data_IF_082501787833
#
_entry.id   IF_082501787833
#
_cell.length_a   1.000
_cell.length_b   1.000
_cell.length_c   1.000
_cell.angle_alpha   90.00
_cell.angle_beta   90.00
_cell.angle_gamma   90.00
#
_symmetry.space_group_name_H-M   'P 1'
#
loop_
_entity.id
_entity.type
_entity.pdbx_description
1 polymer ?
#
# COMPACT_ATOMS: atom_id res chain seq x y z
N UNK A 1 -15.46 -21.06 10.71
CA UNK A 1 -16.50 -20.68 10.78
C UNK A 1 -16.36 -19.62 9.55
N UNK A 2 -15.51 -19.12 8.96
CA UNK A 2 -15.91 -18.06 7.25
C UNK A 2 -15.74 -19.07 6.16
N UNK A 3 -15.27 -20.61 6.30
CA UNK A 3 -14.99 -21.05 5.15
C UNK A 3 -16.50 -21.45 4.45
N UNK A 4 -17.66 -21.83 5.45
CA UNK A 4 -19.03 -22.19 4.84
C UNK A 4 -19.88 -21.07 4.84
N UNK A 5 -19.65 -19.72 4.95
CA UNK A 5 -20.70 -18.27 4.94
C UNK A 5 -20.37 -18.19 3.42
N UNK A 6 -19.33 -17.57 3.61
CA UNK A 6 -18.79 -16.34 2.30
C UNK A 6 -17.81 -17.51 1.15
N UNK A 7 -18.46 -17.63 -0.26
CA UNK A 7 -17.71 -18.25 -1.01
C UNK A 7 -16.95 -17.11 -1.71
N UNK A 8 -15.57 -16.28 -0.61
CA UNK A 8 -14.83 -15.69 -1.19
C UNK A 8 -13.51 -16.26 -2.02
N UNK A 9 -13.76 -15.76 -3.32
CA UNK A 9 -12.61 -16.48 -3.98
C UNK A 9 -11.28 -16.28 -3.42
N UNK A 10 -10.99 -15.71 -2.54
CA UNK A 10 -9.35 -15.90 -1.52
C UNK A 10 -9.55 -15.40 -0.41
N UNK A 11 -9.03 -15.81 0.51
CA UNK A 11 -8.91 -15.51 1.79
C UNK A 11 -7.55 -15.50 2.69
N UNK A 12 -7.29 -15.09 3.40
CA UNK A 12 -5.33 -14.97 4.04
C UNK A 12 -5.78 -14.47 5.79
N UNK A 13 -5.12 -14.92 6.23
CA UNK A 13 -4.82 -14.88 8.04
C UNK A 13 -3.30 -14.76 8.36
N UNK A 14 -2.99 -13.89 9.37
CA UNK A 14 -1.85 -13.39 9.67
C UNK A 14 -1.34 -13.13 11.57
N UNK A 15 -0.88 -13.69 11.75
CA UNK A 15 -0.61 -13.70 13.31
C UNK A 15 0.41 -12.44 13.73
N UNK A 16 0.70 -11.57 13.74
CA UNK A 16 1.25 -9.93 13.92
C UNK A 16 2.47 -10.40 15.05
N UNK A 17 1.78 -11.53 15.70
CA UNK A 17 3.13 -12.03 17.25
C UNK A 17 3.61 -13.59 16.72
N UNK A 18 3.43 -13.86 16.04
CA UNK A 18 3.94 -15.15 15.14
C UNK A 18 4.74 -15.11 13.74
N UNK A 19 5.85 -14.40 13.31
CA UNK A 19 5.08 -13.87 11.48
C UNK A 19 5.27 -14.96 10.76
N UNK A 20 5.66 -16.28 11.30
CA UNK A 20 5.41 -17.37 10.53
C UNK A 20 4.06 -17.59 10.48
N UNK A 21 3.37 -17.82 11.39
CA UNK A 21 1.86 -18.01 11.25
C UNK A 21 1.01 -17.30 9.98
N UNK A 22 1.44 -17.46 8.37
CA UNK A 22 0.62 -16.37 7.73
C UNK A 22 0.08 -18.10 6.90
N UNK A 23 -1.14 -17.53 6.23
CA UNK A 23 -1.61 -18.72 5.02
C UNK A 23 -2.57 -17.75 4.43
N UNK A 24 -2.42 -18.43 3.19
CA UNK A 24 -3.54 -17.86 2.24
C UNK A 24 -4.62 -19.32 1.74
N UNK A 25 -5.31 -18.90 1.27
CA UNK A 25 -6.32 -20.17 0.35
C UNK A 25 -7.02 -19.51 -1.03
N UNK A 26 -6.84 -20.16 -1.89
CA UNK A 26 -8.19 -20.15 -3.25
C UNK A 26 -8.75 -21.01 -3.53
N UNK A 27 -10.22 -20.17 -3.74
CA UNK A 27 -11.13 -20.95 -4.08
C UNK A 27 -11.60 -22.35 -4.80
N UNK A 28 -11.10 -22.87 -5.53
CA UNK A 28 -10.87 -23.95 -6.47
C UNK A 28 -11.96 -25.08 -6.38
N UNK A 29 -12.36 -25.32 -7.69
CA UNK A 29 -13.81 -26.30 -8.03
C UNK A 29 -14.27 -26.91 -6.54
N UNK A 30 -14.57 -25.34 -5.61
CA UNK A 30 -15.55 -25.43 -4.31
C UNK A 30 -14.74 -26.10 -3.54
N UNK A 31 -13.61 -26.36 -3.14
CA UNK A 31 -12.41 -26.50 -2.19
C UNK A 31 -11.59 -25.52 -2.09
N UNK A 32 -11.36 -25.17 -1.14
CA UNK A 32 -9.87 -24.17 -0.51
C UNK A 32 -8.74 -24.62 -0.81
N UNK A 33 -7.65 -24.44 -1.58
CA UNK A 33 -6.47 -24.69 -2.04
C UNK A 33 -5.37 -24.15 -1.21
N UNK A 34 -4.45 -23.97 -0.40
CA UNK A 34 -3.35 -23.07 0.07
C UNK A 34 -2.78 -22.97 -0.92
N UNK A 35 -2.25 -21.51 -0.95
CA UNK A 35 -1.32 -20.38 -1.63
C UNK A 35 0.04 -20.92 -1.06
N UNK A 36 1.06 -21.05 -1.90
CA UNK A 36 2.26 -21.66 -1.22
C UNK A 36 2.85 -19.90 -1.41
N UNK A 37 3.77 -19.58 -0.13
CA UNK A 37 4.84 -18.77 -0.68
C UNK A 37 5.49 -18.79 -1.94
N UNK A 38 6.14 -17.56 -2.55
CA UNK A 38 7.04 -17.72 -3.42
C UNK A 38 8.23 -17.26 -3.19
N UNK A 39 9.55 -17.46 -3.88
CA UNK A 39 10.93 -16.87 -3.88
C UNK A 39 11.25 -15.94 -2.51
N UNK A 40 10.25 -14.85 -2.47
CA UNK A 40 10.74 -13.90 -1.90
C UNK A 40 9.53 -13.80 -0.68
N UNK A 41 9.11 -15.17 -0.08
CA UNK A 41 8.01 -15.20 1.09
C UNK A 41 7.14 -14.45 0.88
N UNK A 42 6.62 -14.32 -0.40
CA UNK A 42 5.38 -13.76 -0.66
C UNK A 42 4.16 -14.49 -0.91
N UNK A 43 2.79 -14.32 -0.47
CA UNK A 43 1.52 -14.95 -1.08
C UNK A 43 1.22 -14.23 -2.37
N UNK A 44 0.98 -14.40 -3.10
CA UNK A 44 0.47 -14.01 -4.52
C UNK A 44 -1.03 -14.00 -4.61
N UNK A 45 -1.87 -13.06 -4.40
CA UNK A 45 -3.10 -13.05 -5.12
C UNK A 45 -3.44 -13.66 -6.55
N UNK A 46 -3.50 -14.13 -7.36
CA UNK A 46 -3.35 -14.16 -8.78
C UNK A 46 -4.90 -13.16 -9.45
N UNK A 47 -5.75 -13.54 -8.16
CA UNK A 47 -6.75 -12.58 -8.51
C UNK A 47 -6.25 -10.88 -8.70
N UNK A 48 -6.21 -10.50 -7.75
CA UNK A 48 -5.64 -9.00 -7.45
C UNK A 48 -4.28 -8.29 -8.35
N UNK A 49 -3.72 -9.57 -8.67
CA UNK A 49 -2.35 -9.17 -9.37
C UNK A 49 -1.45 -8.20 -8.40
N UNK A 50 -1.30 -9.35 -7.30
CA UNK A 50 -1.01 -8.33 -5.87
C UNK A 50 0.00 -9.13 -5.09
N UNK A 51 0.75 -9.13 -4.32
CA UNK A 51 1.51 -9.65 -3.22
C UNK A 51 1.36 -9.61 -1.81
N UNK A 52 0.93 -9.89 -0.94
CA UNK A 52 0.77 -10.01 0.27
C UNK A 52 2.12 -10.32 0.58
N UNK A 53 3.31 -9.07 1.32
CA UNK A 53 4.32 -8.96 1.86
C UNK A 53 4.45 -8.33 3.31
N UNK A 54 5.44 -9.13 4.46
CA UNK A 54 5.73 -8.80 5.60
C UNK A 54 6.60 -7.54 5.66
N UNK A 55 5.70 -6.62 6.58
CA UNK A 55 6.43 -5.40 6.33
C UNK A 55 6.63 -4.69 7.92
N UNK A 56 8.03 -4.39 8.14
CA UNK A 56 8.20 -4.28 9.99
C UNK A 56 7.66 -2.54 9.83
N UNK A 57 7.23 -2.54 11.18
CA UNK A 57 6.67 -0.80 11.23
C UNK A 57 5.79 -0.83 11.83
N UNK A 58 5.15 0.61 12.26
CA UNK A 58 4.39 0.77 12.62
C UNK A 58 2.90 1.18 12.25
N UNK A 59 2.02 0.46 12.51
CA UNK A 59 0.62 0.37 12.46
C UNK A 59 -0.66 0.36 13.64
N UNK A 60 -1.65 1.24 13.33
CA UNK A 60 -2.09 1.54 14.65
C UNK A 60 -1.82 1.49 15.97
N UNK A 61 -0.79 2.39 16.13
CA UNK A 61 0.13 2.44 17.19
C UNK A 61 0.99 1.31 18.13
N UNK A 62 0.82 0.64 17.02
CA UNK A 62 1.76 -0.65 17.37
C UNK A 62 3.16 -1.18 16.45
N UNK A 63 3.97 -1.28 16.64
CA UNK A 63 5.44 -1.54 16.04
C UNK A 63 5.47 -3.01 15.75
N UNK A 64 5.25 -3.59 15.18
CA UNK A 64 5.36 -5.31 14.89
C UNK A 64 5.21 -5.34 13.43
N UNK A 65 5.61 -6.85 12.87
CA UNK A 65 5.62 -6.94 11.54
C UNK A 65 4.26 -7.28 10.99
N UNK A 66 3.86 -5.96 10.22
CA UNK A 66 2.21 -6.31 9.70
C UNK A 66 2.75 -6.90 8.33
N UNK A 67 1.57 -7.36 7.80
CA UNK A 67 1.15 -6.98 6.34
C UNK A 67 0.72 -5.97 5.54
N UNK A 68 1.08 -5.99 4.50
CA UNK A 68 0.57 -5.12 3.23
C UNK A 68 0.79 -5.51 1.81
N UNK A 69 -0.39 -5.11 1.08
CA UNK A 69 -0.21 -4.93 -0.29
C UNK A 69 0.63 -4.47 -1.10
N UNK A 70 1.49 -5.36 -2.09
CA UNK A 70 2.46 -4.96 -2.63
C UNK A 70 1.97 -5.18 -3.99
N UNK A 71 2.68 -4.68 -5.05
CA UNK A 71 2.64 -4.51 -6.68
C UNK A 71 3.37 -5.99 -6.84
N UNK A 72 3.16 -6.83 -7.68
CA UNK A 72 4.13 -7.73 -8.39
C UNK A 72 6.21 -7.65 -8.27
N UNK A 73 6.13 -6.23 -8.33
CA UNK A 73 7.17 -5.77 -9.12
C UNK A 73 7.69 -5.07 -7.17
N UNK A 74 6.85 -5.35 -6.31
CA UNK A 74 7.37 -5.39 -4.88
C UNK A 74 7.27 -3.66 -4.38
N UNK A 75 6.42 -2.94 -5.06
CA UNK A 75 5.88 -1.78 -4.67
C UNK A 75 4.87 -2.03 -3.40
N UNK A 76 5.24 -1.04 -2.37
CA UNK A 76 4.16 -1.16 -1.02
C UNK A 76 2.83 -0.39 -2.01
N UNK A 77 1.78 -0.66 -1.53
CA UNK A 77 0.19 -0.41 -1.83
C UNK A 77 0.26 0.82 -0.71
N UNK A 78 0.35 2.02 -1.38
CA UNK A 78 0.24 3.02 -0.23
C UNK A 78 -1.32 3.02 0.84
N UNK A 79 -0.94 3.25 2.17
CA UNK A 79 -1.84 3.52 3.38
C UNK A 79 -2.82 4.78 2.72
N UNK A 80 -3.85 5.48 3.05
CA UNK A 80 -4.93 6.36 3.21
C UNK A 80 -3.96 7.35 3.79
N UNK A 81 -3.44 6.85 4.87
CA UNK A 81 -2.89 8.31 5.85
C UNK A 81 -1.30 8.48 4.91
N UNK A 82 -0.54 7.52 4.36
CA UNK A 82 0.73 7.93 3.56
C UNK A 82 0.21 8.18 2.23
N UNK A 83 -0.81 8.52 1.39
CA UNK A 83 -0.90 8.35 0.59
C UNK A 83 -2.10 10.50 0.72
N UNK A 84 -2.19 10.40 1.87
CA UNK A 84 -2.91 12.01 2.51
C UNK A 84 -1.03 12.68 2.66
N UNK A 85 -0.12 12.15 3.46
CA UNK A 85 0.50 12.72 3.54
C UNK A 85 1.71 13.46 2.30
N UNK A 86 1.74 11.77 1.66
CA UNK A 86 2.62 12.53 0.24
C UNK A 86 1.76 13.83 -0.83
N UNK A 87 -0.01 13.70 -0.72
CA UNK A 87 -0.37 14.92 -1.25
C UNK A 87 -0.06 15.92 -0.43
N UNK A 88 0.05 16.01 0.58
CA UNK A 88 -0.29 17.18 1.44
C UNK A 88 1.86 18.15 1.31
N UNK A 89 2.91 17.03 1.20
CA UNK A 89 3.83 17.42 0.80
C UNK A 89 3.77 18.14 -0.54
N UNK A 90 3.63 17.27 -1.27
CA UNK A 90 3.70 18.02 -2.62
C UNK A 90 2.79 19.15 -3.33
N UNK A 91 1.56 19.53 -2.84
CA UNK A 91 0.63 20.36 -2.47
C UNK A 91 1.82 21.84 -1.79
N UNK A 92 2.35 21.73 -0.47
CA UNK A 92 3.53 22.68 0.01
C UNK A 92 4.31 22.56 -1.02
N UNK A 93 4.77 22.10 -1.70
CA UNK A 93 6.30 21.75 -2.53
C UNK A 93 6.09 22.82 -3.75
N UNK A 94 4.62 22.58 -4.38
CA UNK A 94 4.22 23.54 -5.32
C UNK A 94 3.75 24.94 -5.05
N UNK A 95 3.06 25.03 -4.01
CA UNK A 95 3.28 25.93 -3.47
C UNK A 95 4.42 27.20 -3.29
N UNK A 96 5.97 26.62 -2.52
CA UNK A 96 6.28 27.17 -2.35
C UNK A 96 7.43 27.31 -3.87
N UNK A 97 6.91 26.26 -4.88
CA UNK A 97 7.52 27.01 -5.99
C UNK A 97 7.23 27.95 -6.85
N UNK A 98 5.57 27.81 -6.47
CA UNK A 98 5.16 29.51 -7.04
C UNK A 98 5.63 29.99 -6.57
N UNK A 99 5.36 30.38 -5.26
CA UNK A 99 5.40 31.87 -4.51
C UNK A 99 6.92 32.06 -5.23
N UNK A 100 8.01 30.76 -4.83
CA UNK A 100 9.32 31.58 -5.48
C UNK A 100 9.51 32.44 -6.65
N UNK A 101 8.74 31.25 -8.10
CA UNK A 101 8.72 32.01 -9.20
C UNK A 101 7.77 33.50 -9.23
N UNK A 102 6.75 33.73 -8.91
CA UNK A 102 6.08 34.71 -8.16
C UNK A 102 6.92 35.99 -8.23
N UNK A 103 7.63 35.57 -7.07
CA UNK A 103 8.58 36.65 -6.29
C UNK A 103 9.79 37.17 -7.58
N UNK A 104 10.29 36.40 -8.39
CA UNK A 104 11.33 36.09 -9.28
C UNK A 104 10.67 36.99 -10.66
N UNK A 105 9.63 36.89 -10.97
CA UNK A 105 8.67 37.50 -11.80
C UNK A 105 8.36 38.90 -11.65
N UNK A 106 8.00 38.97 -10.02
CA UNK A 106 8.24 40.91 -9.40
C UNK A 106 9.15 41.38 -9.51
N UNK A 107 10.24 40.80 -8.95
CA UNK A 107 12.04 41.48 -9.50
C UNK A 107 11.74 41.77 -10.81
N UNK A 108 11.91 41.15 -11.93
CA UNK A 108 12.08 41.43 -12.87
C UNK A 108 10.52 42.61 -13.60
N UNK A 109 9.72 42.72 -12.82
CA UNK A 109 9.14 43.74 -13.08
C UNK A 109 7.87 43.16 -14.01
N UNK A 110 7.41 42.03 -13.36
CA UNK A 110 6.45 40.90 -14.39
C UNK A 110 5.09 40.68 -13.62
N UNK A 111 3.95 41.09 -13.49
CA UNK A 111 2.85 40.44 -12.89
C UNK A 111 2.20 39.20 -13.14
N UNK A 112 2.95 38.29 -11.84
CA UNK A 112 2.81 36.60 -11.98
C UNK A 112 1.16 36.32 -12.21
N UNK A 113 0.17 37.40 -11.44
CA UNK A 113 -1.13 36.97 -11.97
C UNK A 113 -1.75 37.30 -13.15
N UNK A 114 -1.39 37.94 -13.90
CA UNK A 114 -1.38 38.73 -15.59
C UNK A 114 -0.96 37.50 -16.89
N UNK A 115 -0.35 36.34 -15.92
CA UNK A 115 0.42 35.50 -16.81
C UNK A 115 -0.28 34.28 -17.43
#
# INVERSE_FOLDING_TARGET
VYQNKVRVPEYFWYDPFNPEDLAGFNLQNGVYQPISEDPQKRLVSQQLGLALVRWQGYYKEVEATWLRWATLEGDLIPTPQEKAAQAQQQATQAQQRAEQLAARLRAMGVNPDEV
#
